data_IF_217337948799
#
_entry.id   IF_217337948799
#
_cell.length_a   1.000
_cell.length_b   1.000
_cell.length_c   1.000
_cell.angle_alpha   90.00
_cell.angle_beta   90.00
_cell.angle_gamma   90.00
#
_symmetry.space_group_name_H-M   'P 1'
#
loop_
_entity.id
_entity.type
_entity.pdbx_description
1 polymer ?
#
# COMPACT_ATOMS: atom_id res chain seq x y z
N UNK A 1 5.37 5.02 -11.70
CA UNK A 1 4.96 5.63 -10.85
C UNK A 1 4.97 4.72 -9.55
N UNK A 2 5.73 4.62 -8.71
CA UNK A 2 5.99 2.94 -8.35
C UNK A 2 5.27 3.02 -7.18
N UNK A 3 5.26 1.64 -6.31
CA UNK A 3 5.62 1.39 -4.96
C UNK A 3 4.78 1.43 -4.09
N UNK A 4 3.62 0.33 -3.16
CA UNK A 4 3.75 0.84 -2.37
C UNK A 4 4.99 -0.77 -1.68
N UNK A 5 5.85 0.20 -1.10
CA UNK A 5 7.30 -0.53 -0.84
C UNK A 5 7.53 0.60 -0.12
N UNK A 6 7.27 0.26 1.52
CA UNK A 6 8.14 1.36 2.69
C UNK A 6 9.91 0.42 2.53
N UNK A 7 10.92 0.84 2.17
CA UNK A 7 12.22 0.74 1.95
C UNK A 7 12.45 1.96 2.11
N UNK A 8 12.99 2.16 3.90
CA UNK A 8 13.91 3.29 4.45
C UNK A 8 15.67 2.95 3.47
N UNK A 9 15.90 3.33 2.61
CA UNK A 9 17.48 3.62 2.39
C UNK A 9 18.81 4.03 3.24
N UNK A 10 19.05 3.74 3.88
CA UNK A 10 19.97 3.94 4.19
C UNK A 10 21.86 3.20 3.02
N UNK A 11 22.06 4.43 2.55
CA UNK A 11 22.86 4.40 1.67
C UNK A 11 24.55 4.83 1.91
N UNK A 12 25.25 4.24 2.67
CA UNK A 12 26.41 4.30 2.56
C UNK A 12 27.14 3.62 0.98
N UNK A 13 28.13 4.56 0.47
CA UNK A 13 28.50 4.07 -0.13
C UNK A 13 30.40 4.41 0.06
N UNK A 14 30.98 4.00 0.46
CA UNK A 14 32.43 3.79 0.31
C UNK A 14 32.59 3.88 -1.11
N UNK A 15 33.96 4.48 -2.24
CA UNK A 15 34.40 4.22 -3.16
C UNK A 15 35.53 5.13 -2.88
N UNK A 16 36.90 4.57 -3.76
CA UNK A 16 38.18 4.86 -3.17
C UNK A 16 38.78 6.16 -4.16
N UNK A 17 39.39 6.79 -3.42
CA UNK A 17 40.44 8.19 -4.11
C UNK A 17 40.75 7.85 -5.53
N UNK A 18 41.01 9.00 -6.01
CA UNK A 18 42.05 9.26 -7.20
C UNK A 18 42.41 10.66 -7.05
N UNK A 19 43.57 10.88 -7.06
CA UNK A 19 44.39 12.07 -6.88
C UNK A 19 44.46 12.84 -8.53
N UNK A 20 44.35 14.45 -8.50
CA UNK A 20 44.93 15.15 -9.33
C UNK A 20 44.68 16.42 -8.68
N UNK A 21 46.17 17.32 -7.99
CA UNK A 21 45.99 18.63 -8.16
C UNK A 21 45.26 19.78 -9.07
N UNK A 22 45.18 20.72 -8.27
CA UNK A 22 45.18 22.16 -8.46
C UNK A 22 45.33 23.01 -7.14
N UNK A 23 46.16 24.12 -6.74
CA UNK A 23 46.24 24.78 -5.92
C UNK A 23 45.87 26.13 -5.92
N UNK A 24 45.37 26.75 -5.47
CA UNK A 24 44.70 27.99 -5.36
C UNK A 24 44.62 28.72 -3.40
N UNK A 25 45.57 29.47 -3.34
CA UNK A 25 44.64 29.78 -1.64
C UNK A 25 43.65 30.72 -1.58
N UNK A 26 43.02 30.52 -0.26
CA UNK A 26 42.13 31.17 0.42
C UNK A 26 42.23 30.69 2.13
N UNK A 27 42.17 31.78 2.78
CA UNK A 27 43.05 31.71 4.44
C UNK A 27 42.18 30.60 5.30
N UNK A 28 42.84 30.14 5.89
CA UNK A 28 42.38 29.12 7.49
C UNK A 28 42.05 30.32 8.29
N UNK A 29 40.92 29.64 8.39
CA UNK A 29 39.81 30.30 9.62
C UNK A 29 39.78 28.72 10.77
N UNK A 30 40.65 29.15 11.87
CA UNK A 30 40.51 27.97 12.58
C UNK A 30 39.21 27.39 13.42
N UNK A 31 38.50 26.82 13.05
CA UNK A 31 37.35 26.32 13.68
C UNK A 31 37.64 24.84 14.58
N UNK A 32 37.61 25.43 16.15
CA UNK A 32 38.15 23.73 17.14
C UNK A 32 37.04 22.56 16.37
N UNK A 33 37.67 21.58 16.60
CA UNK A 33 36.92 20.41 16.47
C UNK A 33 35.75 19.87 17.38
N UNK A 34 34.51 19.90 16.89
CA UNK A 34 33.16 19.55 18.21
C UNK A 34 33.73 18.49 19.04
N UNK A 35 33.70 18.04 20.24
CA UNK A 35 34.06 17.05 20.85
C UNK A 35 33.21 15.78 20.68
N UNK A 36 33.93 14.70 20.48
CA UNK A 36 33.27 13.09 20.50
C UNK A 36 32.19 13.14 21.49
N UNK A 37 30.79 13.21 20.49
CA UNK A 37 29.44 12.39 21.74
C UNK A 37 30.00 11.12 22.27
N UNK A 38 29.46 10.39 23.49
CA UNK A 38 29.94 8.98 23.55
C UNK A 38 29.79 8.30 23.09
N UNK A 39 30.38 6.92 22.42
CA UNK A 39 30.28 6.13 21.86
C UNK A 39 29.28 5.09 23.08
N UNK A 40 28.27 5.09 22.55
CA UNK A 40 27.64 3.58 23.01
C UNK A 40 27.65 2.81 21.54
N UNK A 41 27.78 1.50 22.17
CA UNK A 41 27.91 0.98 22.82
C UNK A 41 27.16 -0.55 21.86
N UNK A 42 28.08 -1.36 21.25
CA UNK A 42 27.63 -2.69 20.92
C UNK A 42 26.27 -2.93 19.84
N UNK A 43 26.55 -3.49 18.61
CA UNK A 43 25.49 -3.96 17.82
C UNK A 43 24.41 -5.02 19.14
N UNK A 44 23.56 -4.74 18.94
CA UNK A 44 22.31 -5.61 19.17
C UNK A 44 22.09 -6.48 18.60
N UNK A 45 22.67 -8.06 19.24
CA UNK A 45 22.10 -9.55 18.68
C UNK A 45 20.90 -9.63 17.97
N UNK A 46 20.72 -9.51 16.84
CA UNK A 46 18.86 -9.59 16.18
C UNK A 46 17.85 -9.98 17.16
N UNK A 47 17.55 -8.39 17.98
CA UNK A 47 15.98 -9.13 18.53
C UNK A 47 14.93 -9.63 17.59
N UNK A 48 14.50 -10.91 17.91
CA UNK A 48 13.79 -11.27 17.26
C UNK A 48 12.58 -10.36 17.22
N UNK A 49 12.18 -10.23 15.46
CA UNK A 49 10.94 -9.07 15.32
C UNK A 49 9.93 -8.82 16.32
N UNK A 50 9.72 -7.64 16.43
CA UNK A 50 8.70 -7.24 17.70
C UNK A 50 7.38 -7.69 16.68
N UNK A 51 6.86 -9.06 17.16
CA UNK A 51 5.40 -9.29 16.91
C UNK A 51 4.12 -8.30 17.44
N UNK A 52 3.50 -7.98 17.12
CA UNK A 52 2.40 -6.88 17.45
C UNK A 52 1.45 -7.74 18.72
N UNK A 53 1.48 -7.57 19.54
CA UNK A 53 0.51 -8.11 20.54
C UNK A 53 -1.24 -8.35 19.46
N UNK A 54 -1.38 -7.09 19.24
CA UNK A 54 -3.01 -7.69 18.59
C UNK A 54 -2.32 -8.74 16.80
N UNK A 55 -1.70 -8.72 16.27
CA UNK A 55 -1.34 -9.62 15.39
C UNK A 55 -1.39 -11.46 16.20
N UNK A 56 -0.15 -11.07 17.33
CA UNK A 56 0.08 -12.77 18.11
C UNK A 56 -2.23 -12.98 18.41
N UNK A 57 -2.55 -11.93 19.17
CA UNK A 57 -3.67 -12.13 19.35
C UNK A 57 -4.71 -13.18 18.67
N UNK A 58 -4.56 -12.04 17.11
CA UNK A 58 -4.97 -12.86 16.11
C UNK A 58 -4.71 -14.01 15.76
N UNK A 59 -3.85 -14.40 15.25
CA UNK A 59 -3.21 -15.66 14.94
C UNK A 59 -3.50 -17.01 16.41
N UNK A 60 -3.42 -16.17 17.24
CA UNK A 60 -3.74 -17.41 18.60
C UNK A 60 -5.28 -17.70 18.49
N UNK A 61 -5.83 -17.02 18.59
CA UNK A 61 -7.90 -16.86 18.21
C UNK A 61 -8.52 -17.40 16.84
N UNK A 62 -7.59 -17.47 15.78
CA UNK A 62 -7.60 -18.12 14.43
C UNK A 62 -7.55 -19.68 15.02
N UNK A 63 -6.34 -19.97 15.73
CA UNK A 63 -6.46 -21.53 15.92
C UNK A 63 -6.94 -22.17 17.19
N UNK A 64 -7.61 -21.00 17.89
CA UNK A 64 -8.46 -21.47 19.44
C UNK A 64 -9.73 -22.12 18.78
N UNK A 65 -10.55 -21.20 17.42
CA UNK A 65 -11.51 -21.47 16.59
C UNK A 65 -11.53 -21.96 15.67
N UNK A 66 -10.13 -22.80 15.33
CA UNK A 66 -10.40 -23.56 14.36
C UNK A 66 -10.46 -22.98 12.80
N UNK A 67 -10.09 -22.18 12.36
CA UNK A 67 -10.95 -21.06 11.13
C UNK A 67 -9.65 -21.66 10.06
N UNK A 68 -10.32 -21.96 9.23
CA UNK A 68 -9.33 -22.46 8.20
C UNK A 68 -9.07 -21.24 6.94
N UNK A 69 -7.31 -20.91 7.18
CA UNK A 69 -6.96 -19.89 6.79
C UNK A 69 -5.59 -20.17 6.87
N UNK A 70 -4.76 -18.88 5.75
CA UNK A 70 -3.34 -18.93 5.37
C UNK A 70 -2.88 -17.70 5.18
N UNK A 71 -1.47 -17.07 5.49
CA UNK A 71 -1.01 -15.96 4.97
C UNK A 71 -0.32 -16.87 2.87
N UNK A 72 -0.96 -16.24 2.29
CA UNK A 72 -1.27 -16.37 1.08
C UNK A 72 -0.15 -16.16 -0.18
N UNK A 73 0.77 -15.39 0.54
CA UNK A 73 1.54 -14.46 -0.50
C UNK A 73 2.83 -14.14 0.01
N UNK A 74 4.03 -13.38 -0.28
CA UNK A 74 5.06 -12.50 0.36
C UNK A 74 5.05 -13.40 1.40
N UNK A 75 5.43 -14.89 1.78
CA UNK A 75 5.63 -15.97 3.03
C UNK A 75 7.01 -15.19 2.89
N UNK A 76 8.32 -14.78 2.72
CA UNK A 76 9.27 -14.79 2.79
C UNK A 76 9.67 -13.38 3.46
N UNK A 77 8.79 -12.40 3.92
CA UNK A 77 8.54 -11.51 4.70
C UNK A 77 7.87 -11.62 5.52
N UNK A 78 7.35 -12.33 6.32
CA UNK A 78 6.14 -12.53 7.36
C UNK A 78 6.49 -11.87 8.68
N UNK A 79 7.71 -11.55 9.05
CA UNK A 79 8.97 -10.78 9.96
C UNK A 79 7.75 -9.59 9.94
N UNK A 80 7.68 -8.60 9.10
CA UNK A 80 7.27 -7.77 8.48
C UNK A 80 5.48 -7.56 8.59
N UNK A 81 4.68 -8.63 8.34
CA UNK A 81 3.35 -8.62 8.66
C UNK A 81 3.19 -9.00 10.13
N UNK A 82 4.09 -9.74 10.69
CA UNK A 82 4.30 -9.58 12.14
C UNK A 82 4.36 -8.53 12.84
N UNK A 83 4.95 -7.75 12.45
CA UNK A 83 5.38 -6.50 13.04
C UNK A 83 4.21 -5.17 12.53
N UNK A 84 3.90 -5.30 12.20
CA UNK A 84 2.59 -4.43 11.07
C UNK A 84 3.52 -3.80 9.90
N UNK A 85 4.65 -3.68 9.43
CA UNK A 85 5.68 -3.02 8.39
C UNK A 85 4.48 -3.31 7.14
N UNK A 86 3.94 -4.40 7.17
CA UNK A 86 3.14 -5.41 6.26
C UNK A 86 1.75 -5.34 6.40
N UNK A 87 1.00 -5.52 5.25
CA UNK A 87 -0.47 -6.42 5.49
C UNK A 87 -0.48 -7.53 5.78
N UNK A 88 -1.40 -8.01 6.47
CA UNK A 88 -1.54 -9.76 6.89
C UNK A 88 -2.22 -10.02 5.20
N UNK A 89 -1.80 -10.52 4.59
CA UNK A 89 -2.30 -11.20 2.96
C UNK A 89 -3.02 -12.79 3.66
N UNK A 90 -4.39 -12.84 3.75
CA UNK A 90 -4.87 -13.75 4.99
C UNK A 90 -5.94 -14.44 3.61
N UNK A 91 -6.08 -15.88 3.07
CA UNK A 91 -6.83 -16.36 2.36
C UNK A 91 -7.41 -16.89 3.41
N UNK A 92 -9.04 -17.19 3.45
CA UNK A 92 -10.06 -17.62 4.32
C UNK A 92 -10.88 -18.51 3.37
N UNK A 93 -11.28 -19.62 4.30
CA UNK A 93 -12.34 -20.31 3.76
C UNK A 93 -13.66 -19.61 3.65
N UNK A 94 -14.45 -19.64 2.70
CA UNK A 94 -15.41 -18.96 2.63
C UNK A 94 -16.59 -19.71 3.57
N UNK A 95 -16.47 -20.88 3.79
CA UNK A 95 -16.95 -21.64 5.21
C UNK A 95 -17.12 -20.93 6.30
N UNK A 96 -16.09 -20.28 6.47
CA UNK A 96 -15.68 -19.89 7.96
C UNK A 96 -15.86 -18.23 7.84
N UNK A 97 -16.38 -17.37 6.78
CA UNK A 97 -16.47 -16.52 6.05
C UNK A 97 -16.53 -15.12 7.53
N UNK A 98 -17.89 -15.54 7.94
CA UNK A 98 -19.03 -15.25 9.00
C UNK A 98 -18.24 -15.16 10.56
N UNK A 99 -17.42 -16.88 10.87
CA UNK A 99 -16.84 -17.18 12.01
C UNK A 99 -15.17 -16.19 12.15
N UNK A 100 -15.18 -16.21 10.89
CA UNK A 100 -13.29 -14.97 10.86
C UNK A 100 -14.23 -13.41 10.85
N UNK A 101 -14.84 -12.98 10.33
CA UNK A 101 -15.37 -11.60 10.63
C UNK A 101 -16.30 -11.19 12.00
N UNK A 102 -16.41 -11.87 12.64
CA UNK A 102 -16.96 -11.85 14.20
C UNK A 102 -15.97 -11.79 14.43
N UNK A 103 -14.74 -13.17 14.67
CA UNK A 103 -13.29 -12.94 15.57
C UNK A 103 -12.50 -11.36 15.08
N UNK A 104 -12.72 -11.33 13.75
CA UNK A 104 -12.25 -9.65 13.75
C UNK A 104 -13.27 -8.54 14.41
N UNK A 105 -14.23 -8.64 14.26
CA UNK A 105 -14.76 -7.88 15.58
C UNK A 105 -14.38 -7.63 16.69
N UNK A 106 -14.43 -8.54 17.37
CA UNK A 106 -14.12 -9.13 18.62
C UNK A 106 -12.60 -8.41 19.15
N UNK A 107 -11.93 -8.53 18.07
CA UNK A 107 -10.37 -8.01 18.30
C UNK A 107 -10.89 -6.74 18.25
N UNK A 108 -11.43 -5.75 17.93
CA UNK A 108 -11.70 -4.32 17.45
C UNK A 108 -11.45 -4.37 16.24
N UNK A 109 -11.42 -5.02 15.19
CA UNK A 109 -10.80 -4.82 13.70
C UNK A 109 -12.19 -4.04 13.06
N UNK A 110 -11.68 -3.14 12.21
CA UNK A 110 -13.02 -2.07 11.45
C UNK A 110 -12.72 -2.33 10.03
N UNK A 111 -13.85 -3.01 9.46
CA UNK A 111 -13.37 -3.07 7.82
C UNK A 111 -13.61 -1.68 7.03
N UNK A 112 -13.29 -1.63 6.26
CA UNK A 112 -13.04 -0.85 5.12
C UNK A 112 -12.97 -1.27 3.68
N UNK A 113 -13.56 -0.50 3.12
CA UNK A 113 -13.97 -1.04 1.48
C UNK A 113 -13.01 0.03 0.84
N UNK A 114 -12.73 -0.32 -0.63
CA UNK A 114 -12.00 1.04 -1.78
C UNK A 114 -13.08 1.22 -2.12
N UNK A 115 -12.76 2.16 -3.02
CA UNK A 115 -14.04 3.53 -3.50
C UNK A 115 -14.50 2.52 -5.03
N UNK A 116 -15.56 2.23 -5.57
CA UNK A 116 -16.00 1.99 -6.42
C UNK A 116 -15.70 2.76 -7.70
N UNK A 117 -14.51 2.27 -8.92
CA UNK A 117 -14.70 0.94 -9.24
C UNK A 117 -13.66 -0.51 -8.85
N UNK A 118 -12.78 0.45 -8.04
CA UNK A 118 -11.74 -0.54 -7.44
C UNK A 118 -12.05 -1.65 -6.90
N UNK A 119 -13.01 -1.80 -6.35
CA UNK A 119 -13.55 -3.11 -5.17
C UNK A 119 -13.30 -4.60 -6.34
N UNK A 120 -12.87 -5.46 -5.76
CA UNK A 120 -12.63 -7.18 -6.27
C UNK A 120 -13.25 -7.76 -5.31
N UNK A 121 -13.99 -8.24 -6.05
CA UNK A 121 -15.56 -9.35 -5.31
C UNK A 121 -14.10 -10.73 -4.10
N UNK A 122 -15.06 -10.36 -2.90
CA UNK A 122 -14.29 -11.42 -1.89
C UNK A 122 -13.24 -11.30 -1.42
N UNK A 123 -12.86 -9.75 -1.70
CA UNK A 123 -11.70 -8.96 -1.15
C UNK A 123 -12.05 -7.97 0.11
N UNK A 124 -11.67 -7.98 1.06
CA UNK A 124 -12.15 -6.90 1.89
C UNK A 124 -11.01 -6.64 2.77
N UNK A 125 -10.99 -5.47 3.32
CA UNK A 125 -10.13 -4.69 4.31
C UNK A 125 -10.48 -4.76 5.83
N UNK A 126 -9.54 -4.97 6.51
CA UNK A 126 -10.11 -4.61 7.82
C UNK A 126 -9.14 -4.10 8.58
N UNK A 127 -8.92 -3.22 9.42
CA UNK A 127 -8.14 -2.29 10.32
C UNK A 127 -8.52 -2.67 11.20
N UNK A 128 -7.10 -2.71 12.69
CA UNK A 128 -7.02 -3.66 13.72
C UNK A 128 -6.52 -2.47 13.99
N UNK A 129 -6.68 -1.76 15.42
CA UNK A 129 -5.64 -0.50 16.18
C UNK A 129 -5.08 -1.55 17.41
N UNK A 130 -3.41 -1.66 17.15
CA UNK A 130 -3.06 -2.15 18.55
C UNK A 130 -2.28 -0.74 19.18
N UNK A 131 -3.16 -1.13 20.37
CA UNK A 131 -3.06 -0.13 21.37
C UNK A 131 -1.04 0.10 22.09
N UNK A 132 -0.72 -0.32 21.75
CA UNK A 132 0.99 -0.92 22.72
C UNK A 132 1.37 -0.05 21.40
N UNK A 133 1.51 -0.54 20.52
CA UNK A 133 2.79 0.28 19.25
C UNK A 133 2.37 1.33 18.89
N UNK A 134 0.90 1.62 18.76
CA UNK A 134 0.21 2.85 17.85
C UNK A 134 -0.13 2.38 16.48
N UNK A 135 0.49 1.13 16.26
CA UNK A 135 0.31 0.77 14.67
C UNK A 135 -1.15 0.70 14.43
N UNK A 136 -1.56 0.75 13.04
CA UNK A 136 -2.39 0.11 12.82
C UNK A 136 -2.24 -1.13 11.96
N UNK A 137 -3.02 -1.99 11.93
CA UNK A 137 -3.15 -3.80 11.15
C UNK A 137 -3.55 -3.61 10.20
N UNK A 138 -3.00 -3.77 9.08
CA UNK A 138 -3.95 -4.22 7.95
C UNK A 138 -4.35 -5.65 7.05
N UNK A 139 -5.24 -6.05 7.65
CA UNK A 139 -5.61 -7.25 7.39
C UNK A 139 -6.41 -7.52 5.92
N UNK A 140 -5.73 -7.65 5.12
CA UNK A 140 -6.21 -7.73 3.53
C UNK A 140 -6.53 -9.00 3.38
N UNK A 141 -8.08 -9.41 3.33
CA UNK A 141 -8.71 -10.54 3.61
C UNK A 141 -9.24 -10.97 1.94
N UNK A 142 -9.04 -11.96 1.96
CA UNK A 142 -9.25 -13.04 0.47
C UNK A 142 -10.25 -13.98 0.91
N UNK A 143 -11.42 -13.99 0.22
CA UNK A 143 -12.65 -15.62 0.05
C UNK A 143 -11.73 -16.09 -1.67
N UNK A 144 -11.71 -15.07 -2.37
CA UNK A 144 -11.51 -15.57 -3.74
C UNK A 144 -10.08 -15.12 -3.99
N UNK A 145 -9.41 -16.36 -5.10
CA UNK A 145 -8.14 -16.00 -5.81
C UNK A 145 -7.90 -15.25 -6.72
N UNK A 146 -8.59 -13.19 -6.58
CA UNK A 146 -8.81 -12.70 -7.85
C UNK A 146 -7.36 -12.43 -8.16
N UNK A 147 -6.47 -12.47 -9.23
CA UNK A 147 -5.27 -12.39 -9.88
C UNK A 147 -5.25 -11.35 -11.06
N UNK A 148 -4.20 -10.73 -11.40
CA UNK A 148 -3.91 -10.24 -12.72
C UNK A 148 -3.56 -8.79 -12.29
N UNK A 149 -3.47 -8.14 -13.77
CA UNK A 149 -3.14 -6.54 -13.59
C UNK A 149 -3.35 -6.02 -12.68
N UNK A 150 -2.78 -5.13 -11.94
CA UNK A 150 -3.31 -4.55 -10.62
C UNK A 150 -4.22 -3.96 -10.53
N UNK A 151 -4.71 -3.01 -11.85
CA UNK A 151 -6.17 -2.01 -12.13
C UNK A 151 -6.87 -2.87 -12.42
N UNK A 152 -7.12 -3.99 -12.64
CA UNK A 152 -8.46 -4.87 -12.79
C UNK A 152 -8.42 -6.09 -12.45
N UNK A 153 -7.80 -7.18 -11.72
CA UNK A 153 -7.10 -8.13 -11.50
C UNK A 153 -8.48 -9.04 -12.31
N UNK A 154 -8.06 -9.55 -13.41
CA UNK A 154 -9.21 -10.39 -14.21
C UNK A 154 -9.96 -11.79 -14.00
N UNK A 155 -8.73 -12.76 -13.11
CA UNK A 155 -8.80 -13.60 -13.30
C UNK A 155 -9.09 -14.48 -11.82
N UNK A 156 -10.09 -15.32 -11.65
CA UNK A 156 -10.17 -15.90 -10.48
C UNK A 156 -10.05 -17.55 -10.64
N UNK A 157 -8.60 -17.62 -10.04
CA UNK A 157 -8.12 -19.22 -9.91
C UNK A 157 -9.40 -19.65 -8.90
N UNK A 158 -9.57 -21.04 -9.36
CA UNK A 158 -10.42 -21.84 -8.19
C UNK A 158 -9.39 -22.73 -7.72
N UNK A 159 -8.34 -22.31 -7.14
CA UNK A 159 -7.42 -22.81 -6.18
C UNK A 159 -7.88 -22.81 -4.52
N UNK A 160 -8.75 -22.01 -4.29
CA UNK A 160 -8.82 -21.92 -2.51
C UNK A 160 -8.87 -23.04 -1.79
N UNK A 161 -9.32 -24.19 -2.10
CA UNK A 161 -9.81 -25.24 -1.06
C UNK A 161 -8.44 -25.74 -1.16
N UNK A 162 -7.89 -26.50 -2.21
CA UNK A 162 -6.71 -27.26 -2.40
C UNK A 162 -5.49 -26.30 -1.60
N UNK A 163 -5.51 -24.96 -2.11
CA UNK A 163 -4.05 -24.01 -1.33
C UNK A 163 -4.53 -23.86 0.22
N UNK A 164 -5.76 -23.74 0.84
CA UNK A 164 -5.95 -23.81 1.86
C UNK A 164 -5.97 -25.75 2.40
N UNK A 165 -6.19 -26.71 1.87
CA UNK A 165 -5.95 -27.57 2.68
C UNK A 165 -4.31 -28.23 2.82
N UNK A 166 -3.17 -27.75 1.60
CA UNK A 166 -1.83 -27.79 2.35
C UNK A 166 -1.11 -26.95 3.11
N UNK A 167 -2.25 -26.01 3.66
CA UNK A 167 -1.70 -24.96 4.85
C UNK A 167 -1.16 -25.49 6.06
N UNK A 168 0.05 -25.40 6.34
CA UNK A 168 0.79 -25.84 7.55
C UNK A 168 0.87 -24.64 8.37
N UNK A 169 1.06 -25.11 9.76
CA UNK A 169 1.64 -24.42 11.12
C UNK A 169 3.11 -23.60 10.96
N UNK A 170 3.46 -22.66 10.46
CA UNK A 170 4.14 -21.59 11.22
C UNK A 170 4.80 -21.15 12.16
N UNK A 171 5.80 -20.46 12.88
CA UNK A 171 6.26 -19.76 14.12
C UNK A 171 5.13 -19.31 13.90
N UNK A 172 4.45 -18.52 13.47
CA UNK A 172 2.95 -17.64 13.60
C UNK A 172 1.78 -17.58 13.03
N UNK A 173 2.36 -18.10 11.88
CA UNK A 173 1.18 -17.80 10.38
C UNK A 173 1.28 -19.28 9.84
N UNK A 174 -0.20 -19.47 9.26
CA UNK A 174 -0.53 -20.92 8.56
C UNK A 174 0.01 -20.39 7.08
N UNK A 175 0.75 -21.07 6.39
CA UNK A 175 1.32 -21.06 5.37
C UNK A 175 1.37 -22.27 4.56
N UNK A 176 1.00 -22.08 2.89
CA UNK A 176 0.31 -23.07 2.01
C UNK A 176 1.52 -24.19 1.77
N UNK A 177 1.56 -25.21 0.97
CA UNK A 177 2.82 -25.43 0.46
C UNK A 177 3.45 -24.52 -0.53
N UNK A 178 4.76 -24.91 -0.35
CA UNK A 178 5.84 -23.91 -1.40
C UNK A 178 5.41 -23.90 -2.67
N UNK A 179 5.01 -25.20 -3.04
CA UNK A 179 5.02 -25.73 -4.36
C UNK A 179 3.27 -24.28 -5.20
N UNK A 180 2.11 -24.42 -4.03
CA UNK A 180 1.32 -23.93 -4.36
C UNK A 180 1.64 -22.07 -4.45
N UNK A 181 2.14 -22.10 -3.51
CA UNK A 181 2.77 -20.42 -3.72
C UNK A 181 3.66 -19.95 -4.78
N UNK A 182 4.29 -21.26 -5.32
CA UNK A 182 5.14 -20.98 -6.72
C UNK A 182 3.91 -20.72 -7.94
N UNK A 183 3.26 -21.85 -7.79
CA UNK A 183 2.42 -21.79 -9.11
C UNK A 183 1.72 -20.58 -9.34
N UNK A 184 0.91 -20.31 -7.88
CA UNK A 184 0.29 -19.00 -7.67
C UNK A 184 0.53 -18.18 -8.48
N UNK A 185 2.11 -17.73 -7.38
CA UNK A 185 3.33 -16.61 -7.57
C UNK A 185 3.42 -16.18 -9.17
N UNK A 186 4.11 -17.34 -10.08
CA UNK A 186 4.56 -16.97 -11.71
C UNK A 186 3.11 -17.05 -12.43
N UNK A 187 2.31 -17.14 -12.15
CA UNK A 187 0.51 -17.16 -12.60
C UNK A 187 0.49 -15.24 -12.26
N UNK A 188 0.92 -14.96 -11.00
CA UNK A 188 0.44 -13.41 -10.67
C UNK A 188 1.44 -12.68 -11.68
N UNK A 189 2.72 -13.14 -11.44
CA UNK A 189 3.85 -12.40 -11.98
C UNK A 189 3.16 -12.30 -13.75
N UNK A 190 3.25 -13.04 -14.46
CA UNK A 190 3.09 -13.16 -16.15
C UNK A 190 1.75 -12.52 -16.46
N UNK A 191 0.78 -12.72 -15.52
CA UNK A 191 -0.44 -12.04 -15.70
C UNK A 191 -0.09 -10.15 -15.44
N UNK A 192 0.82 -9.72 -14.24
CA UNK A 192 0.54 -8.48 -13.80
C UNK A 192 1.94 -7.80 -15.10
N UNK A 193 3.02 -8.55 -15.30
CA UNK A 193 4.11 -7.70 -16.45
C UNK A 193 4.05 -8.52 -17.53
N UNK A 194 3.68 -9.43 -18.00
CA UNK A 194 3.38 -10.47 -18.78
C UNK A 194 3.35 -9.96 -20.39
N UNK A 195 2.29 -8.35 -19.72
CA UNK A 195 1.04 -8.17 -21.25
C UNK A 195 1.79 -7.19 -22.18
N UNK A 196 1.44 -6.99 -23.13
CA UNK A 196 2.00 -6.24 -23.99
C UNK A 196 1.48 -4.69 -23.69
N UNK A 197 0.35 -4.43 -23.16
CA UNK A 197 -0.09 -3.24 -22.50
C UNK A 197 0.92 -2.50 -21.16
N UNK A 198 1.11 -3.88 -20.42
CA UNK A 198 2.23 -3.70 -19.67
C UNK A 198 3.79 -3.24 -19.54
N UNK A 199 4.20 -3.47 -20.94
CA UNK A 199 5.55 -3.59 -21.53
C UNK A 199 5.81 -2.26 -22.07
N UNK A 200 4.57 -2.57 -22.82
CA UNK A 200 4.83 -0.58 -23.35
C UNK A 200 4.26 0.59 -22.44
N UNK A 201 4.45 0.16 -21.61
CA UNK A 201 3.96 1.46 -20.15
C UNK A 201 5.11 1.08 -19.28
N UNK A 202 6.46 0.63 -19.56
CA UNK A 202 7.25 0.90 -19.04
C UNK A 202 7.77 -0.25 -17.87
N UNK A 203 6.52 -1.20 -17.72
CA UNK A 203 6.27 -1.80 -16.08
C UNK A 203 6.55 -3.36 -16.32
N UNK A 204 6.71 -3.67 -17.44
CA UNK A 204 7.23 -5.15 -17.78
C UNK A 204 8.29 -5.96 -17.06
N UNK A 205 9.23 -5.02 -16.12
CA UNK A 205 10.07 -5.66 -14.96
C UNK A 205 9.28 -6.04 -13.77
N UNK A 206 10.14 -7.06 -13.27
CA UNK A 206 9.79 -7.87 -11.84
C UNK A 206 10.79 -6.51 -11.11
N UNK A 207 9.52 -5.69 -9.69
CA UNK A 207 10.32 -5.45 -8.90
C UNK A 207 11.67 -6.05 -7.86
N UNK A 208 12.44 -5.45 -7.32
CA UNK A 208 13.91 -6.30 -6.73
C UNK A 208 13.16 -7.44 -5.72
N UNK A 209 12.11 -6.89 -4.55
CA UNK A 209 11.59 -7.75 -4.18
C UNK A 209 10.59 -8.73 -4.75
N UNK A 210 9.74 -8.76 -5.81
CA UNK A 210 9.50 -9.90 -6.82
C UNK A 210 9.93 -10.64 -7.44
N UNK A 211 11.42 -10.09 -7.53
CA UNK A 211 12.71 -11.46 -8.23
C UNK A 211 13.12 -11.85 -6.70
N UNK A 212 13.31 -11.18 -5.78
CA UNK A 212 13.58 -12.13 -4.27
C UNK A 212 12.31 -13.21 -4.00
N UNK A 213 11.41 -13.00 -4.10
CA UNK A 213 10.23 -13.62 -4.04
C UNK A 213 10.18 -14.82 -4.65
N UNK A 214 10.77 -14.83 -6.32
CA UNK A 214 10.82 -15.86 -7.11
C UNK A 214 11.65 -16.83 -6.63
N UNK A 215 12.84 -16.23 -6.48
CA UNK A 215 13.95 -17.28 -6.28
C UNK A 215 13.82 -17.83 -4.57
N UNK A 216 12.83 -17.27 -3.83
CA UNK A 216 13.17 -17.67 -2.40
C UNK A 216 12.53 -19.18 -2.41
N UNK A 217 10.86 -18.73 -3.40
CA UNK A 217 10.17 -19.90 -3.80
C UNK A 217 10.33 -21.51 -4.83
N UNK A 218 10.96 -21.03 -5.94
CA UNK A 218 12.26 -21.84 -6.38
C UNK A 218 12.83 -22.90 -5.42
N UNK A 219 13.23 -22.63 -4.97
CA UNK A 219 14.76 -23.27 -3.80
C UNK A 219 13.52 -24.18 -3.15
N UNK A 220 12.33 -23.84 -2.98
CA UNK A 220 11.49 -24.85 -1.92
C UNK A 220 11.13 -25.83 -2.49
N UNK A 221 10.43 -25.55 -3.95
CA UNK A 221 9.70 -26.38 -4.61
C UNK A 221 10.04 -28.11 -5.05
N UNK A 222 9.74 -29.02 -4.86
CA UNK A 222 9.71 -30.46 -5.43
C UNK A 222 8.93 -30.46 -6.92
N UNK A 223 9.98 -30.52 -7.82
CA UNK A 223 9.72 -30.62 -9.18
C UNK A 223 8.28 -31.99 -9.35
N UNK A 224 8.16 -32.97 -8.73
CA UNK A 224 7.11 -34.01 -8.90
C UNK A 224 5.80 -33.76 -8.05
N UNK A 225 6.07 -32.91 -7.03
CA UNK A 225 4.66 -31.91 -6.76
C UNK A 225 4.12 -31.28 -7.40
N UNK A 226 5.01 -30.46 -8.17
CA UNK A 226 4.59 -29.38 -9.05
C UNK A 226 3.75 -29.94 -10.06
N UNK A 227 4.29 -30.78 -10.81
CA UNK A 227 3.74 -31.79 -11.87
C UNK A 227 2.92 -32.30 -11.51
N UNK A 228 2.39 -32.84 -10.35
CA UNK A 228 1.39 -33.34 -10.01
C UNK A 228 0.07 -31.98 -9.78
N UNK A 229 0.38 -31.52 -8.67
CA UNK A 229 -0.48 -30.39 -8.44
C UNK A 229 -1.00 -29.08 -9.98
N UNK A 230 -0.04 -28.99 -11.05
CA UNK A 230 -0.97 -28.77 -12.25
C UNK A 230 -2.12 -29.58 -12.56
N UNK A 231 -1.54 -30.88 -12.52
CA UNK A 231 -1.76 -31.76 -13.49
C UNK A 231 -3.76 -32.16 -12.58
N UNK A 232 -3.64 -31.90 -11.53
CA UNK A 232 -4.61 -32.41 -10.65
C UNK A 232 -5.34 -30.82 -10.81
N UNK A 233 -5.34 -29.39 -10.25
CA UNK A 233 -6.06 -28.31 -10.24
C UNK A 233 -5.99 -27.17 -11.09
N UNK A 234 -5.19 -26.89 -11.92
CA UNK A 234 -4.56 -26.39 -13.01
C UNK A 234 -4.68 -26.71 -14.47
N UNK A 235 -4.98 -27.84 -15.00
CA UNK A 235 -4.22 -29.15 -16.34
C UNK A 235 -4.37 -27.76 -17.51
N UNK A 236 -4.98 -26.73 -17.47
CA UNK A 236 -4.78 -25.43 -18.80
C UNK A 236 -3.26 -24.94 -18.67
N UNK A 237 -2.60 -25.35 -17.67
CA UNK A 237 -1.41 -24.95 -17.31
C UNK A 237 -0.61 -26.11 -17.46
N UNK A 238 -0.24 -27.07 -18.10
CA UNK A 238 0.40 -27.66 -18.28
C UNK A 238 2.28 -27.67 -18.05
N UNK A 239 3.19 -28.66 -17.35
CA UNK A 239 4.18 -28.52 -16.42
C UNK A 239 5.01 -27.65 -17.60
N UNK A 240 4.96 -27.94 -18.82
CA UNK A 240 5.95 -28.01 -19.94
C UNK A 240 5.85 -26.22 -20.16
N UNK A 241 4.17 -25.76 -20.35
CA UNK A 241 4.13 -24.72 -19.96
C UNK A 241 4.35 -23.55 -19.12
N UNK A 242 3.86 -23.84 -18.16
CA UNK A 242 4.34 -23.80 -16.70
C UNK A 242 5.87 -23.34 -16.59
N UNK A 243 6.87 -24.06 -16.93
CA UNK A 243 8.03 -23.72 -17.04
C UNK A 243 8.69 -22.46 -18.06
N UNK A 244 7.91 -22.35 -18.98
CA UNK A 244 8.23 -21.23 -20.30
C UNK A 244 7.94 -20.28 -19.23
N UNK A 245 6.80 -20.40 -18.44
CA UNK A 245 6.38 -18.92 -17.69
C UNK A 245 7.02 -18.73 -16.73
N UNK A 246 7.67 -19.37 -15.83
CA UNK A 246 9.15 -19.22 -15.39
C UNK A 246 10.29 -18.17 -15.94
N UNK A 247 10.85 -18.99 -16.71
CA UNK A 247 11.54 -18.54 -17.73
C UNK A 247 11.14 -16.94 -18.84
N UNK A 248 10.59 -16.74 -18.68
CA UNK A 248 10.18 -15.56 -19.31
C UNK A 248 9.30 -14.51 -18.10
N UNK A 249 9.75 -14.70 -16.42
CA UNK A 249 10.46 -14.41 -15.43
C UNK A 249 12.18 -13.84 -15.29
N UNK A 250 12.68 -14.34 -15.57
CA UNK A 250 14.62 -13.93 -16.10
C UNK A 250 14.26 -12.62 -16.10
N UNK A 251 15.79 -11.61 -16.04
CA UNK A 251 15.71 -10.87 -16.33
C UNK A 251 16.41 -10.76 -17.95
N UNK A 252 16.77 -11.56 -18.30
CA UNK A 252 17.44 -11.62 -19.66
C UNK A 252 16.35 -12.28 -20.75
N UNK A 253 14.93 -12.46 -19.97
CA UNK A 253 14.11 -12.83 -21.44
C UNK A 253 14.03 -11.68 -22.24
N UNK A 254 13.59 -12.18 -23.41
CA UNK A 254 13.48 -11.11 -24.53
C UNK A 254 12.07 -10.62 -24.43
N UNK A 255 11.37 -9.60 -24.61
CA UNK A 255 10.09 -8.90 -24.29
C UNK A 255 9.51 -9.31 -25.15
N UNK A 256 9.76 -9.90 -26.44
CA UNK A 256 8.63 -10.41 -27.53
C UNK A 256 8.35 -11.94 -26.92
N UNK A 257 9.20 -12.75 -26.24
CA UNK A 257 8.51 -13.95 -25.92
C UNK A 257 7.97 -13.55 -24.51
N UNK A 258 8.20 -12.73 -23.47
CA UNK A 258 7.40 -12.51 -22.42
C UNK A 258 5.82 -12.20 -22.92
N UNK A 259 5.75 -11.16 -23.45
CA UNK A 259 4.62 -11.05 -24.22
C UNK A 259 3.92 -12.28 -25.43
N UNK A 260 4.66 -12.88 -25.51
CA UNK A 260 3.73 -14.71 -26.02
C UNK A 260 3.40 -15.42 -25.48
N UNK A 261 4.08 -15.35 -24.46
CA UNK A 261 4.30 -16.48 -22.94
C UNK A 261 2.37 -15.71 -22.00
N UNK A 262 2.57 -14.39 -21.72
CA UNK A 262 1.22 -13.77 -21.29
C UNK A 262 0.33 -14.05 -22.40
N UNK A 263 0.59 -14.18 -23.31
CA UNK A 263 -1.02 -14.04 -23.98
C UNK A 263 -1.26 -15.39 -24.55
N UNK A 264 -0.62 -16.30 -24.36
CA UNK A 264 -0.39 -17.80 -24.72
C UNK A 264 -1.47 -18.02 -22.53
N UNK A 265 -1.13 -17.84 -21.60
CA UNK A 265 -1.45 -18.29 -20.34
C UNK A 265 -2.70 -17.14 -20.11
N UNK A 266 -3.36 -15.95 -20.74
CA UNK A 266 -4.05 -15.37 -20.59
C UNK A 266 -5.37 -16.72 -21.62
N UNK A 267 -4.99 -16.92 -22.50
CA UNK A 267 -5.81 -17.67 -23.59
C UNK A 267 -6.16 -19.13 -22.85
N UNK A 268 -5.11 -19.89 -21.95
CA UNK A 268 -5.81 -20.94 -20.96
C UNK A 268 -6.18 -21.04 -19.92
N UNK A 269 -5.88 -19.35 -19.74
CA UNK A 269 -6.89 -18.92 -18.29
C UNK A 269 -8.19 -18.26 -18.93
N UNK A 270 -8.59 -18.48 -20.21
CA UNK A 270 -9.69 -17.55 -20.15
C UNK A 270 -11.37 -17.85 -19.90
N UNK A 271 -11.39 -19.67 -19.01
CA UNK A 271 -12.15 -19.93 -18.71
C UNK A 271 -12.54 -19.03 -16.97
N UNK A 272 -11.38 -19.05 -16.32
CA UNK A 272 -11.73 -17.99 -15.22
C UNK A 272 -11.30 -16.67 -15.49
N UNK A 273 -11.12 -16.24 -16.66
CA UNK A 273 -11.90 -14.66 -16.66
C UNK A 273 -13.12 -14.12 -16.31
N UNK A 274 -13.16 -12.88 -15.71
CA UNK A 274 -14.31 -12.30 -14.96
C UNK A 274 -14.91 -11.70 -15.81
N UNK A 275 -14.13 -10.73 -16.74
CA UNK A 275 -14.29 -10.34 -18.50
C UNK A 275 -13.56 -10.66 -19.74
N UNK A 276 -14.29 -10.41 -20.47
CA UNK A 276 -13.42 -10.62 -21.66
C UNK A 276 -12.48 -9.79 -22.35
N UNK A 277 -11.16 -10.48 -22.93
CA UNK A 277 -9.64 -10.03 -23.14
C UNK A 277 -10.01 -8.03 -23.42
N UNK A 278 -10.81 -8.03 -24.51
CA UNK A 278 -10.81 -6.56 -25.19
C UNK A 278 -11.47 -6.16 -24.05
N UNK A 279 -12.47 -6.01 -23.57
CA UNK A 279 -13.03 -5.59 -22.17
C UNK A 279 -12.01 -4.92 -21.24
N UNK A 280 -11.51 -6.37 -20.60
CA UNK A 280 -10.54 -6.13 -19.74
C UNK A 280 -9.08 -4.71 -20.54
N UNK A 281 -8.72 -4.83 -21.75
CA UNK A 281 -7.94 -4.38 -21.95
C UNK A 281 -7.90 -2.50 -22.02
N UNK A 282 -9.14 -3.04 -22.35
CA UNK A 282 -9.74 -1.11 -22.16
C UNK A 282 -10.18 -0.78 -21.05
N UNK A 283 -10.52 -1.24 -20.26
CA UNK A 283 -10.62 -0.64 -18.69
C UNK A 283 -9.19 -0.86 -17.55
N UNK A 284 -8.20 -0.99 -18.30
CA UNK A 284 -7.16 -0.88 -17.74
C UNK A 284 -6.52 0.28 -18.26
N UNK A 285 -6.50 0.64 -18.94
CA UNK A 285 -6.30 2.15 -20.40
C UNK A 285 -7.25 2.98 -19.24
N UNK A 286 -8.16 2.99 -19.15
CA UNK A 286 -9.41 3.99 -19.00
C UNK A 286 -9.08 4.06 -17.07
N UNK A 287 -8.93 2.71 -16.55
CA UNK A 287 -8.15 3.22 -15.12
C UNK A 287 -6.73 3.78 -15.29
N UNK A 288 -6.05 3.53 -16.26
CA UNK A 288 -4.75 3.89 -16.00
C UNK A 288 -4.55 5.20 -16.00
N UNK A 289 -5.42 6.30 -17.43
CA UNK A 289 -5.90 7.64 -17.66
C UNK A 289 -6.69 7.91 -16.29
N UNK A 290 -7.86 7.44 -15.85
CA UNK A 290 -8.25 7.79 -14.49
C UNK A 290 -7.43 8.66 -13.45
N UNK A 291 -6.73 7.22 -12.90
CA UNK A 291 -5.96 7.38 -11.99
C UNK A 291 -4.56 8.38 -12.51
N UNK A 292 -3.79 8.55 -13.65
CA UNK A 292 -2.90 9.53 -14.15
C UNK A 292 -3.85 10.91 -13.61
N UNK A 293 -5.27 11.20 -14.20
CA UNK A 293 -5.84 12.68 -13.93
C UNK A 293 -6.08 12.87 -12.83
N UNK A 294 -6.35 12.04 -12.24
CA UNK A 294 -6.58 12.22 -10.77
C UNK A 294 -5.50 12.33 -10.02
N UNK A 295 -4.12 12.24 -10.07
CA UNK A 295 -2.78 12.31 -9.52
C UNK A 295 -2.69 13.57 -9.95
N UNK A 296 -2.92 14.37 -10.89
CA UNK A 296 -2.70 15.52 -11.27
C UNK A 296 -3.59 16.60 -10.85
N UNK A 297 -4.72 16.36 -10.43
CA UNK A 297 -5.78 17.26 -10.63
C UNK A 297 -6.57 17.06 -9.32
N UNK A 298 -7.03 15.81 -8.93
CA UNK A 298 -7.62 15.49 -8.30
C UNK A 298 -6.58 14.83 -6.47
N UNK A 299 -7.60 14.47 -5.37
CA UNK A 299 -7.30 13.46 -4.60
C UNK A 299 -7.13 11.92 -5.25
N UNK A 300 -6.28 11.04 -4.53
CA UNK A 300 -6.42 9.97 -5.00
C UNK A 300 -7.83 8.83 -3.83
N UNK A 301 -8.52 8.21 -4.59
CA UNK A 301 -9.58 7.53 -3.61
C UNK A 301 -8.60 6.61 -2.56
N UNK A 302 -9.25 6.99 -1.40
CA UNK A 302 -8.18 6.25 -0.17
C UNK A 302 -9.78 5.48 0.59
N UNK A 303 -9.22 4.45 1.50
CA UNK A 303 -10.46 3.63 1.80
C UNK A 303 -11.67 4.06 2.42
N UNK A 304 -12.42 3.91 2.49
CA UNK A 304 -13.71 4.47 3.52
C UNK A 304 -14.27 3.29 4.35
N UNK A 305 -14.50 3.74 5.69
CA UNK A 305 -15.30 2.79 6.75
C UNK A 305 -16.30 2.47 6.31
N UNK A 306 -16.87 0.83 6.20
CA UNK A 306 -18.28 0.21 6.00
C UNK A 306 -18.93 0.72 6.87
N UNK A 307 -18.63 0.66 8.05
CA UNK A 307 -19.41 1.29 8.78
C UNK A 307 -20.16 2.77 9.41
N UNK A 308 -19.70 3.35 8.06
CA UNK A 308 -19.86 5.42 8.93
C UNK A 308 -18.02 5.49 8.96
N UNK A 309 -18.38 6.72 8.97
CA UNK A 309 -16.56 7.76 9.52
C UNK A 309 -16.62 8.38 10.98
N UNK A 310 -15.34 8.69 11.03
CA UNK A 310 -15.93 9.23 12.21
C UNK A 310 -15.63 10.78 12.34
N UNK A 311 -15.59 11.49 13.11
CA UNK A 311 -15.72 12.90 13.49
C UNK A 311 -14.92 13.25 14.67
N UNK A 312 -13.77 13.79 14.56
CA UNK A 312 -12.80 13.74 15.57
C UNK A 312 -12.64 15.20 15.72
N UNK A 313 -12.84 16.10 17.04
CA UNK A 313 -12.52 17.31 17.55
C UNK A 313 -11.84 17.49 18.42
N UNK A 314 -10.97 18.48 17.80
CA UNK A 314 -9.57 18.57 19.11
C UNK A 314 -10.15 20.19 19.46
N UNK A 315 -10.75 19.67 21.11
CA UNK A 315 -10.89 21.60 21.55
C UNK A 315 -9.88 21.09 22.58
N UNK A 316 -9.46 22.64 23.18
CA UNK A 316 -8.15 22.92 23.96
C UNK A 316 -8.22 24.48 23.99
N UNK A 317 -7.44 25.17 25.29
CA UNK A 317 -7.22 26.93 25.28
C UNK A 317 -6.58 26.68 24.17
N UNK A 318 -5.95 28.56 23.97
CA UNK A 318 -5.10 29.15 23.32
C UNK A 318 -3.72 29.08 23.77
N UNK A 319 -2.92 28.11 22.67
CA UNK A 319 -1.33 27.91 23.16
C UNK A 319 -1.43 26.82 22.84
N UNK A 320 -2.45 25.35 23.25
CA UNK A 320 -2.89 24.14 23.40
C UNK A 320 -2.02 23.17 22.40
N UNK A 321 -1.69 23.69 21.51
CA UNK A 321 -1.01 22.58 20.49
C UNK A 321 -1.96 22.44 19.58
N UNK A 322 -3.45 22.21 19.49
CA UNK A 322 -4.85 21.66 18.69
C UNK A 322 -4.37 22.20 17.50
N UNK A 323 -3.50 22.48 16.78
CA UNK A 323 -3.18 22.87 15.15
C UNK A 323 -2.02 21.85 15.01
N UNK A 324 -1.02 21.33 15.67
CA UNK A 324 -0.18 20.20 15.76
C UNK A 324 -1.25 18.73 15.90
N UNK A 325 -1.88 18.97 16.67
CA UNK A 325 -2.67 17.64 17.19
C UNK A 325 -3.75 17.35 15.78
N UNK A 326 -4.46 18.30 14.88
CA UNK A 326 -4.84 18.32 14.22
C UNK A 326 -3.89 17.21 12.74
N UNK A 327 -3.23 18.18 12.55
CA UNK A 327 -2.03 17.98 12.07
C UNK A 327 -1.61 16.50 11.77
N UNK A 328 -0.78 15.72 13.21
CA UNK A 328 -0.61 14.56 12.86
C UNK A 328 -1.70 13.53 13.29
N UNK A 329 -2.86 14.13 13.64
CA UNK A 329 -4.12 12.98 13.15
C UNK A 329 -4.09 12.25 12.06
N UNK A 330 -4.40 14.10 11.37
CA UNK A 330 -4.82 14.15 9.68
C UNK A 330 -3.15 13.38 9.44
N UNK A 331 -2.03 13.35 9.48
CA UNK A 331 -0.94 12.54 8.74
C UNK A 331 -0.98 11.16 9.08
N UNK A 332 -1.60 10.48 10.30
CA UNK A 332 -1.50 9.02 10.43
C UNK A 332 -2.95 8.89 9.60
N UNK A 333 -4.01 9.23 9.98
CA UNK A 333 -5.17 8.55 9.04
C UNK A 333 -5.37 8.46 8.27
N UNK A 334 -4.83 9.62 7.51
CA UNK A 334 -4.79 10.27 5.96
C UNK A 334 -4.21 9.03 5.30
N UNK A 335 -3.14 8.27 6.12
CA UNK A 335 -1.99 7.40 5.44
C UNK A 335 -3.30 6.15 4.60
N UNK A 336 -3.73 5.94 5.35
CA UNK A 336 -4.89 4.62 5.25
C UNK A 336 -6.46 5.14 4.56
N UNK A 337 -7.07 6.27 5.47
CA UNK A 337 -8.13 6.22 5.26
C UNK A 337 -8.69 7.65 4.80
N UNK A 338 -9.61 8.19 3.61
CA UNK A 338 -10.03 9.00 2.67
C UNK A 338 -10.64 9.73 4.56
N UNK A 339 -9.65 11.35 4.24
CA UNK A 339 -9.33 12.05 5.42
C UNK A 339 -9.77 13.12 5.47
N UNK A 340 -10.51 14.40 5.73
CA UNK A 340 -10.65 15.26 5.10
C UNK A 340 -10.59 16.67 6.37
N UNK A 341 -9.69 17.20 6.97
CA UNK A 341 -9.48 18.50 7.77
C UNK A 341 -10.17 19.52 6.96
N UNK A 342 -11.05 19.51 8.45
CA UNK A 342 -11.87 21.00 8.65
C UNK A 342 -10.94 21.66 9.81
N UNK A 343 -11.22 23.15 8.85
CA UNK A 343 -10.75 24.65 9.93
C UNK A 343 -11.43 25.18 10.43
N UNK A 344 -11.96 25.55 11.83
CA UNK A 344 -13.60 26.31 12.14
C UNK A 344 -12.99 27.51 12.28
N UNK A 345 -11.57 28.03 12.20
CA UNK A 345 -10.87 29.43 12.20
C UNK A 345 -11.24 29.95 11.06
N UNK A 346 -10.69 31.59 11.14
CA UNK A 346 -10.46 32.31 9.79
C UNK A 346 -9.07 31.17 8.84
N UNK A 347 -10.26 31.10 7.53
CA UNK A 347 -9.15 30.45 7.31
C UNK A 347 -8.09 30.93 5.95
N UNK A 348 -6.90 30.07 5.56
CA UNK A 348 -6.02 31.17 5.61
C UNK A 348 -6.24 31.54 4.00
N UNK A 349 -5.78 32.78 3.05
CA UNK A 349 -6.30 32.75 2.08
C UNK A 349 -5.90 31.74 1.17
N UNK A 350 -6.83 31.98 0.21
CA UNK A 350 -7.00 30.66 -0.85
C UNK A 350 -5.84 31.66 -2.18
N UNK A 351 -5.22 30.38 -2.75
CA UNK A 351 -4.55 30.95 -3.89
C UNK A 351 -5.03 32.34 -4.99
N UNK A 352 -6.10 32.08 -4.86
CA UNK A 352 -6.92 32.74 -5.78
C UNK A 352 -6.86 34.22 -4.84
N UNK A 353 -7.14 34.18 -3.93
CA UNK A 353 -7.47 35.86 -2.87
C UNK A 353 -5.69 35.95 -2.72
N UNK A 354 -4.66 35.29 -2.91
CA UNK A 354 -3.14 35.73 -2.18
C UNK A 354 -3.03 36.60 -3.96
N UNK A 355 -3.49 35.96 -5.37
CA UNK A 355 -3.19 36.67 -6.59
C UNK A 355 -3.82 37.91 -6.69
N UNK A 356 -5.15 37.73 -6.29
CA UNK A 356 -6.11 39.09 -6.25
C UNK A 356 -5.58 40.45 -5.62
N UNK A 357 -4.74 39.87 -4.23
CA UNK A 357 -4.47 40.77 -3.46
C UNK A 357 -2.43 41.29 -3.79
N UNK A 358 -2.15 40.25 -4.33
CA UNK A 358 -0.75 40.68 -5.30
C UNK A 358 -1.43 41.64 -5.88
N UNK A 359 -1.62 41.55 -7.15
CA UNK A 359 -2.53 42.36 -8.47
C UNK A 359 -2.96 43.69 -7.75
N UNK A 360 -4.13 43.61 -6.47
CA UNK A 360 -4.31 44.53 -6.00
C UNK A 360 -2.90 45.29 -5.28
N UNK A 361 -2.45 45.33 -4.77
CA UNK A 361 -0.95 45.56 -3.98
C UNK A 361 -0.13 46.25 -5.29
N UNK A 362 -0.16 45.52 -6.74
CA UNK A 362 0.64 46.10 -7.30
C UNK A 362 -0.04 46.94 -8.04
N UNK A 363 -1.40 47.02 -8.63
CA UNK A 363 -2.29 48.19 -9.34
C UNK A 363 -2.28 49.51 -8.10
N UNK A 364 -2.36 49.65 -7.06
CA UNK A 364 -2.35 50.30 -6.03
C UNK A 364 -0.70 51.05 -5.76
N UNK A 365 0.39 50.17 -6.02
CA UNK A 365 1.61 50.64 -6.43
C UNK A 365 2.02 51.82 -7.76
N UNK A 366 0.98 51.06 -8.59
CA UNK A 366 1.06 51.63 -10.00
C UNK A 366 0.45 53.24 -10.16
N UNK A 367 -0.98 53.06 -9.05
CA UNK A 367 -2.00 54.27 -9.32
C UNK A 367 -1.83 54.93 -7.52
N UNK A 368 -0.85 54.75 -7.30
CA UNK A 368 -0.58 55.78 -5.73
C UNK A 368 -1.49 56.21 -4.63
N UNK A 369 -2.62 54.79 -4.74
CA UNK A 369 -3.90 55.36 -3.56
C UNK A 369 -3.47 54.84 -2.05
N UNK A 370 -3.60 55.18 -1.25
CA UNK A 370 -3.23 55.52 0.18
C UNK A 370 -4.15 54.50 1.06
N UNK A 371 -3.87 53.51 1.76
CA UNK A 371 -4.56 52.43 2.39
C UNK A 371 -5.68 53.05 3.37
N UNK A 372 -6.81 52.85 2.97
CA UNK A 372 -8.42 52.78 3.60
C UNK A 372 -8.47 52.03 4.87
N UNK A 373 -8.46 52.44 6.28
CA UNK A 373 -8.87 51.42 7.37
C UNK A 373 -10.23 51.34 7.08
N UNK A 374 -10.30 50.37 6.81
CA UNK A 374 -11.43 48.89 6.52
C UNK A 374 -11.71 48.83 8.07
N UNK A 375 -11.47 49.22 9.23
CA UNK A 375 -11.82 48.65 10.72
C UNK A 375 -12.69 48.83 11.67
N UNK A 376 -13.61 49.93 10.87
CA UNK A 376 -14.43 50.25 11.84
C UNK A 376 -16.31 49.85 11.74
N UNK A 377 -16.17 49.29 10.17
CA UNK A 377 -17.44 49.18 9.30
C UNK A 377 -18.58 47.81 10.00
N UNK A 378 -17.66 46.85 10.29
CA UNK A 378 -18.18 44.65 10.79
C UNK A 378 -18.22 44.84 12.11
N UNK A 379 -17.92 46.17 12.90
CA UNK A 379 -18.22 45.22 14.66
C UNK A 379 -18.89 46.68 15.68
N UNK A 380 -20.69 47.27 14.74
CA UNK A 380 -21.52 47.66 15.46
C UNK A 380 -22.40 47.62 14.96
N UNK A 381 -22.67 45.91 15.33
CA UNK A 381 -23.69 45.37 14.99
C UNK A 381 -24.53 44.67 16.78
N UNK A 382 -24.20 45.36 17.88
CA UNK A 382 -24.74 44.39 18.99
C UNK A 382 -24.17 45.67 19.90
N UNK A 383 -25.27 46.43 20.64
CA UNK A 383 -25.33 47.36 21.43
C UNK A 383 -26.75 48.22 21.32
N UNK A 384 -27.98 48.10 21.52
CA UNK A 384 -29.01 49.22 22.28
C UNK A 384 -30.36 48.50 21.14
N UNK A 385 -31.35 48.10 22.01
CA UNK A 385 -32.54 48.41 22.29
C UNK A 385 -32.72 48.23 23.61
N UNK A 386 -33.11 49.37 24.29
CA UNK A 386 -34.00 49.77 25.64
C UNK A 386 -34.93 50.88 25.22
N UNK A 387 -36.20 50.80 25.17
CA UNK A 387 -36.70 51.71 26.10
C UNK A 387 -37.74 52.52 24.41
N UNK A 388 -38.83 52.43 24.11
CA UNK A 388 -40.00 53.50 24.37
C UNK A 388 -41.12 52.71 24.89
N UNK A 389 -41.71 54.59 25.20
CA UNK A 389 -42.22 54.49 26.71
C UNK A 389 -43.83 53.65 26.66
#
# INVERSE_FOLDING_TARGET
MYRFIDETIDETIDEPISDKAAQSHVKTVTIAPPTPLPTHGAHPSPQPPLVLPLVETLCRRLAEKAIRYCHWKSNDMLARSASGDNDLDLLVSRQDAERFTTLLHELGFKAAREIHPWQIPGILDYYGYDSESGRLVHAHVHYQLIVGEDTTKNYHLPLEEPYLATATQGALFKTPAPEFEFILFVIRMILKHGTWDTMLGGWGTLATGERRELHYLEQQVATSSLIALLNTHLPTVDYLFFTQCVAALAPDCPVWKRIAVGYQLQRRLRAHARRGHLRDVGLRFWRRGQLAYRRRFAQLPKRQLCRGGALIAIIGGDGSGKTTAVAKTYQWLSADFDTTKVHLGKPPWSRTTNTIRALLKVARRLTGTPYIEWAAVLYEGEKAVRGFA
#
